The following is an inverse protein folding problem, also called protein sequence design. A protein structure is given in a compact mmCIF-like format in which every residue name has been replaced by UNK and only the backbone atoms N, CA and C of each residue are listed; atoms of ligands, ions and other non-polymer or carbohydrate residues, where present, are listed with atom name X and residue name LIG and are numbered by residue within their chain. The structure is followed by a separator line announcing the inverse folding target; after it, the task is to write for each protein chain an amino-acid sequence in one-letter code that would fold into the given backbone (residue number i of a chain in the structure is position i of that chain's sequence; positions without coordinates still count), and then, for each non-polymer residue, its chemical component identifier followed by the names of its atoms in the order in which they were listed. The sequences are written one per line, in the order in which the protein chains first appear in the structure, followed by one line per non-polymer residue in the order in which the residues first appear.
data_IF_268228678210
#
_entry.id   IF_268228678210
#
_cell.length_a   1.000
_cell.length_b   1.000
_cell.length_c   1.000
_cell.angle_alpha   90.00
_cell.angle_beta   90.00
_cell.angle_gamma   90.00
#
_symmetry.space_group_name_H-M   'P 1'
#
loop_
_entity.id
_entity.type
_entity.pdbx_description
1 polymer ?
#
# COMPACT_ATOMS: atom_id res chain seq x y z
N UNK A 1 -29.72 -26.01 -37.16
CA UNK A 1 -29.55 -26.48 -38.63
C UNK A 1 -27.81 -25.68 -39.30
N UNK A 2 -27.51 -26.49 -40.07
CA UNK A 2 -26.32 -25.95 -40.51
C UNK A 2 -26.17 -24.99 -42.21
N UNK A 3 -25.47 -24.70 -42.21
CA UNK A 3 -25.26 -24.14 -44.14
C UNK A 3 -23.93 -23.89 -44.26
N UNK A 4 -23.43 -24.68 -45.06
CA UNK A 4 -22.21 -24.24 -45.62
C UNK A 4 -22.23 -23.70 -46.74
N UNK A 5 -21.19 -22.66 -47.23
CA UNK A 5 -21.19 -22.51 -48.61
C UNK A 5 -19.37 -22.78 -48.96
N UNK A 6 -19.40 -23.08 -49.95
CA UNK A 6 -18.16 -24.09 -50.94
C UNK A 6 -17.53 -23.71 -52.03
N UNK A 7 -16.15 -23.44 -52.03
CA UNK A 7 -15.50 -23.30 -53.03
C UNK A 7 -15.00 -22.05 -53.59
N UNK A 8 -14.23 -21.66 -54.51
CA UNK A 8 -13.31 -22.39 -55.07
C UNK A 8 -11.88 -21.77 -55.43
N UNK A 9 -10.99 -22.95 -55.81
CA UNK A 9 -9.46 -22.89 -56.10
C UNK A 9 -8.97 -22.15 -57.08
N UNK A 10 -7.37 -21.53 -57.10
CA UNK A 10 -6.69 -21.49 -58.79
C UNK A 10 -5.71 -21.76 -58.07
N UNK A 11 -4.86 -22.78 -58.43
CA UNK A 11 -3.25 -22.56 -58.30
C UNK A 11 -2.76 -23.19 -59.69
N UNK A 12 -1.96 -22.15 -60.13
CA UNK A 12 -0.84 -22.52 -61.21
C UNK A 12 1.05 -22.59 -60.65
N UNK A 13 1.46 -23.00 -61.64
CA UNK A 13 3.12 -23.25 -61.47
C UNK A 13 3.55 -23.68 -62.96
N UNK A 14 5.24 -23.80 -62.48
CA UNK A 14 6.09 -23.91 -63.67
C UNK A 14 7.12 -22.64 -64.09
N UNK A 15 8.15 -22.80 -64.50
CA UNK A 15 9.48 -23.54 -63.92
C UNK A 15 10.54 -23.39 -64.66
N UNK A 16 12.07 -23.74 -64.51
CA UNK A 16 13.32 -23.85 -65.22
C UNK A 16 13.73 -22.46 -65.52
N UNK A 17 15.22 -21.87 -64.91
CA UNK A 17 16.19 -22.53 -65.36
C UNK A 17 17.18 -22.09 -66.27
N UNK A 18 18.84 -22.38 -66.28
CA UNK A 18 19.55 -22.67 -65.83
C UNK A 18 20.74 -21.57 -65.88
N UNK A 19 22.31 -21.93 -65.02
CA UNK A 19 23.31 -22.41 -64.87
C UNK A 19 24.34 -20.87 -65.44
N UNK A 20 25.82 -20.91 -64.54
CA UNK A 20 26.76 -20.83 -64.68
C UNK A 20 28.04 -21.29 -63.64
N UNK A 21 29.00 -21.73 -64.12
CA UNK A 21 30.17 -22.91 -63.45
C UNK A 21 31.08 -21.67 -62.98
N UNK A 22 31.90 -22.42 -61.84
CA UNK A 22 33.56 -21.89 -62.00
C UNK A 22 33.91 -22.76 -60.42
N UNK A 23 35.20 -23.63 -60.81
CA UNK A 23 35.71 -24.56 -59.52
C UNK A 23 37.08 -24.61 -59.64
N UNK A 24 37.91 -25.32 -58.60
CA UNK A 24 37.41 -26.27 -57.28
C UNK A 24 39.15 -26.08 -56.94
N UNK A 25 39.00 -26.64 -55.29
CA UNK A 25 40.03 -26.93 -54.43
C UNK A 25 39.63 -27.35 -52.60
N UNK A 26 39.64 -28.55 -52.50
CA UNK A 26 39.89 -29.28 -52.04
C UNK A 26 39.71 -30.52 -50.84
N UNK A 27 39.62 -31.71 -51.25
CA UNK A 27 39.89 -33.27 -50.56
C UNK A 27 38.78 -32.98 -48.83
N UNK A 28 37.79 -33.58 -48.90
CA UNK A 28 37.82 -34.40 -47.76
C UNK A 28 38.26 -35.73 -47.54
N UNK A 29 38.67 -36.46 -46.52
CA UNK A 29 38.45 -37.24 -45.81
C UNK A 29 37.91 -37.98 -44.66
N UNK A 30 37.42 -39.37 -44.97
CA UNK A 30 36.31 -40.08 -44.53
C UNK A 30 36.81 -40.74 -43.57
N UNK A 31 36.06 -40.24 -42.12
CA UNK A 31 36.18 -41.25 -40.94
C UNK A 31 35.16 -41.28 -40.06
N UNK A 32 34.17 -42.49 -39.74
CA UNK A 32 32.34 -42.15 -38.91
C UNK A 32 32.70 -42.49 -37.95
N UNK A 33 31.92 -41.90 -36.92
CA UNK A 33 31.34 -41.92 -36.00
C UNK A 33 31.63 -42.00 -34.38
N UNK A 34 32.20 -41.55 -33.41
CA UNK A 34 31.05 -41.86 -32.01
C UNK A 34 29.80 -40.93 -32.09
N UNK A 35 28.80 -41.66 -31.95
CA UNK A 35 27.27 -40.68 -31.36
C UNK A 35 27.62 -40.53 -30.10
N UNK A 36 27.80 -39.26 -29.41
CA UNK A 36 27.75 -38.49 -28.27
C UNK A 36 26.59 -37.01 -28.45
N UNK A 37 25.33 -37.04 -28.39
CA UNK A 37 25.22 -36.29 -28.13
C UNK A 37 25.07 -35.24 -26.72
N UNK A 38 25.98 -33.95 -26.80
CA UNK A 38 26.32 -33.52 -25.82
C UNK A 38 24.94 -32.68 -25.19
N UNK A 39 24.48 -32.92 -23.57
CA UNK A 39 23.35 -31.96 -23.69
C UNK A 39 23.45 -30.64 -24.01
N UNK A 40 22.81 -30.06 -24.89
CA UNK A 40 22.28 -28.67 -24.99
C UNK A 40 21.89 -28.29 -23.36
N UNK A 41 23.15 -27.55 -22.75
CA UNK A 41 22.66 -26.91 -21.19
C UNK A 41 22.92 -25.32 -21.90
N UNK A 42 22.21 -24.52 -21.84
CA UNK A 42 21.21 -23.33 -22.12
C UNK A 42 21.51 -22.26 -20.56
N UNK A 43 22.00 -21.04 -20.73
CA UNK A 43 21.55 -20.28 -19.35
C UNK A 43 20.91 -19.06 -19.95
N UNK A 44 19.48 -18.83 -19.79
CA UNK A 44 18.62 -18.18 -20.21
C UNK A 44 18.28 -17.02 -18.93
N UNK A 45 18.34 -15.35 -19.40
CA UNK A 45 18.18 -14.36 -18.35
C UNK A 45 17.06 -13.32 -18.71
N UNK A 46 16.56 -13.25 -17.87
CA UNK A 46 15.05 -12.56 -18.20
C UNK A 46 14.95 -11.51 -17.37
N UNK A 47 14.20 -10.55 -17.33
CA UNK A 47 13.60 -9.54 -15.99
C UNK A 47 12.21 -9.21 -16.01
N UNK A 48 11.68 -8.94 -15.01
CA UNK A 48 10.43 -8.91 -14.50
C UNK A 48 10.41 -7.55 -13.85
N UNK A 49 9.02 -6.66 -13.64
CA UNK A 49 9.52 -5.58 -12.00
C UNK A 49 8.83 -6.14 -10.90
N UNK A 50 10.01 -6.22 -10.12
CA UNK A 50 9.21 -6.36 -8.82
C UNK A 50 8.49 -5.67 -7.84
N UNK A 51 8.73 -5.47 -6.13
CA UNK A 51 8.48 -4.81 -5.70
C UNK A 51 9.57 -3.75 -5.80
N UNK A 52 10.24 -3.95 -5.46
CA UNK A 52 11.20 -2.56 -4.73
C UNK A 52 12.10 -2.67 -6.19
N UNK A 53 11.72 -2.66 -7.16
CA UNK A 53 12.44 -2.71 -8.57
C UNK A 53 13.05 -4.13 -9.38
N UNK A 54 13.42 -3.95 -10.66
CA UNK A 54 13.23 -5.03 -11.41
C UNK A 54 14.60 -6.27 -10.80
N UNK A 55 13.57 -7.38 -10.96
CA UNK A 55 14.12 -8.74 -10.37
C UNK A 55 15.09 -9.54 -12.30
N UNK A 56 15.87 -9.98 -12.14
CA UNK A 56 16.41 -10.80 -12.72
C UNK A 56 16.83 -11.55 -12.42
N UNK A 57 15.67 -12.82 -13.51
CA UNK A 57 15.97 -14.35 -13.39
C UNK A 57 17.18 -14.83 -14.09
N UNK A 58 17.42 -15.73 -13.67
CA UNK A 58 18.71 -16.65 -14.59
C UNK A 58 18.18 -18.02 -14.33
N UNK A 59 18.37 -18.57 -15.45
CA UNK A 59 17.54 -20.10 -16.04
C UNK A 59 18.85 -20.99 -16.13
N UNK A 60 18.88 -21.77 -15.29
CA UNK A 60 20.14 -23.49 -16.74
C UNK A 60 18.66 -24.16 -16.77
N UNK A 61 18.97 -24.38 -18.60
CA UNK A 61 18.13 -25.34 -19.06
C UNK A 61 18.89 -26.55 -19.65
N UNK A 62 18.45 -27.81 -19.11
CA UNK A 62 19.35 -29.10 -20.64
C UNK A 62 18.44 -29.28 -21.13
N UNK A 63 18.53 -29.85 -22.05
CA UNK A 63 17.44 -30.67 -22.97
C UNK A 63 16.33 -30.08 -22.97
N UNK A 64 16.03 -28.85 -22.95
CA UNK A 64 14.51 -28.14 -22.34
C UNK A 64 13.66 -28.36 -21.21
N UNK A 65 14.54 -28.70 -20.16
CA UNK A 65 14.34 -29.04 -19.37
C UNK A 65 15.19 -27.64 -17.77
N UNK A 66 14.71 -27.18 -17.34
CA UNK A 66 14.98 -26.27 -16.09
C UNK A 66 15.65 -27.05 -15.08
N UNK A 67 16.85 -27.24 -15.32
CA UNK A 67 17.37 -27.74 -14.01
C UNK A 67 18.00 -26.67 -12.64
N UNK A 68 18.07 -25.63 -13.29
CA UNK A 68 18.09 -24.53 -11.76
C UNK A 68 17.54 -23.08 -12.15
N UNK A 69 17.40 -22.38 -11.30
CA UNK A 69 16.96 -20.86 -11.27
C UNK A 69 17.45 -20.34 -10.23
N UNK A 70 17.53 -18.72 -10.43
CA UNK A 70 17.67 -18.46 -9.42
C UNK A 70 17.64 -16.51 -9.41
N UNK A 71 17.29 -16.06 -8.69
CA UNK A 71 16.58 -14.04 -8.85
C UNK A 71 17.55 -13.85 -8.27
N UNK A 72 17.94 -12.42 -8.85
CA UNK A 72 18.67 -11.25 -8.18
C UNK A 72 17.82 -9.77 -8.21
N UNK A 73 17.31 -8.99 -7.04
CA UNK A 73 16.13 -8.26 -6.50
C UNK A 73 16.65 -7.49 -5.52
N UNK A 74 17.85 -6.40 -5.94
CA UNK A 74 18.30 -5.89 -4.60
C UNK A 74 17.53 -5.19 -4.31
N UNK A 75 16.55 -4.59 -4.69
CA UNK A 75 15.58 -3.47 -4.13
C UNK A 75 14.70 -4.43 -3.39
N UNK A 76 14.50 -5.78 -3.72
CA UNK A 76 13.27 -6.25 -2.52
C UNK A 76 13.30 -5.79 -1.00
N UNK A 77 12.27 -6.28 -0.40
CA UNK A 77 12.07 -5.98 1.47
C UNK A 77 12.98 -6.97 1.71
N UNK A 78 13.91 -7.33 2.67
CA UNK A 78 14.83 -8.55 2.50
C UNK A 78 14.33 -9.26 3.54
N UNK A 79 13.55 -9.28 4.07
CA UNK A 79 12.49 -10.11 5.28
C UNK A 79 11.27 -10.89 4.43
N UNK A 80 10.50 -9.79 3.15
CA UNK A 80 9.71 -10.23 2.37
C UNK A 80 9.85 -10.69 1.01
N UNK A 81 10.00 -10.02 0.42
CA UNK A 81 10.37 -10.35 -1.20
C UNK A 81 11.60 -11.24 -1.22
N UNK A 82 12.35 -10.34 -0.73
CA UNK A 82 14.08 -10.91 -0.54
C UNK A 82 14.30 -12.29 0.27
N UNK A 83 13.66 -12.84 0.76
CA UNK A 83 13.43 -13.88 1.61
C UNK A 83 12.30 -15.24 0.36
N UNK A 84 11.51 -14.66 -0.24
CA UNK A 84 10.35 -14.89 -1.25
C UNK A 84 11.61 -15.71 -2.49
N UNK A 85 12.35 -15.26 -2.63
CA UNK A 85 13.00 -15.12 -3.62
C UNK A 85 14.01 -16.88 -4.06
N UNK A 86 14.15 -17.05 -2.85
CA UNK A 86 14.81 -18.80 -2.84
C UNK A 86 13.50 -19.79 -3.08
N UNK A 87 12.34 -19.94 -2.29
CA UNK A 87 11.42 -20.41 -2.32
C UNK A 87 10.71 -20.28 -4.09
N UNK A 88 10.57 -19.33 -4.76
CA UNK A 88 10.19 -18.75 -5.83
C UNK A 88 11.06 -19.83 -6.87
N UNK A 89 12.35 -19.57 -6.62
CA UNK A 89 13.26 -20.36 -7.73
C UNK A 89 13.35 -21.64 -7.50
N UNK A 90 12.58 -22.78 -6.13
CA UNK A 90 12.90 -23.69 -6.01
C UNK A 90 11.62 -24.32 -6.77
N UNK A 91 10.27 -23.23 -6.74
CA UNK A 91 8.90 -23.64 -7.48
C UNK A 91 9.41 -23.73 -8.88
N UNK A 92 10.29 -22.52 -9.48
CA UNK A 92 9.80 -22.59 -11.38
C UNK A 92 10.81 -23.94 -11.60
N UNK A 93 12.21 -24.42 -10.97
CA UNK A 93 12.62 -25.35 -11.12
C UNK A 93 11.71 -27.07 -10.94
N UNK A 94 10.68 -27.29 -9.87
CA UNK A 94 10.15 -28.02 -9.88
C UNK A 94 8.53 -27.78 -10.86
N UNK A 95 8.30 -26.70 -11.56
CA UNK A 95 7.09 -26.64 -12.32
C UNK A 95 7.93 -26.76 -13.50
N UNK A 96 8.78 -26.53 -13.99
CA UNK A 96 9.20 -26.14 -15.19
C UNK A 96 9.16 -25.14 -16.01
N UNK A 97 8.81 -24.18 -15.65
CA UNK A 97 8.44 -22.82 -15.87
C UNK A 97 7.83 -22.14 -15.07
N UNK A 98 7.07 -20.78 -15.58
CA UNK A 98 6.53 -19.73 -15.01
C UNK A 98 5.54 -19.98 -13.88
N UNK A 99 4.81 -21.20 -14.36
CA UNK A 99 3.62 -21.00 -13.46
C UNK A 99 3.58 -22.10 -11.95
N UNK A 100 4.19 -20.75 -11.47
CA UNK A 100 4.44 -21.44 -9.82
C UNK A 100 3.18 -20.68 -8.83
N UNK A 101 3.33 -21.25 -7.73
CA UNK A 101 2.34 -20.40 -6.48
C UNK A 101 2.79 -18.86 -5.91
N UNK A 102 2.43 -18.48 -5.73
CA UNK A 102 3.09 -17.27 -4.95
C UNK A 102 3.13 -17.32 -3.34
N UNK A 103 4.40 -16.78 -3.20
CA UNK A 103 4.73 -16.55 -1.61
C UNK A 103 3.46 -15.24 -0.94
N UNK A 104 2.86 -15.76 0.29
CA UNK A 104 2.16 -14.98 0.89
C UNK A 104 3.52 -13.93 1.78
N UNK A 105 2.25 -12.59 1.02
CA UNK A 105 2.98 -11.33 1.71
C UNK A 105 4.04 -11.14 0.45
N UNK A 106 4.63 -11.94 -0.99
CA UNK A 106 5.68 -11.40 -1.22
C UNK A 106 4.75 -11.39 -3.10
N UNK A 107 3.22 -10.98 -3.23
CA UNK A 107 3.06 -10.95 -4.49
C UNK A 107 3.04 -10.34 -5.79
N UNK A 108 3.77 -9.12 -5.63
CA UNK A 108 4.63 -8.38 -6.58
C UNK A 108 6.09 -9.18 -6.61
N UNK A 109 6.91 -9.66 -5.78
CA UNK A 109 8.17 -10.21 -5.75
C UNK A 109 8.12 -11.41 -6.63
N UNK A 110 6.80 -12.17 -5.99
CA UNK A 110 6.35 -13.36 -6.90
C UNK A 110 5.98 -13.19 -8.82
N UNK A 111 4.83 -12.06 -8.95
CA UNK A 111 4.70 -11.63 -10.04
C UNK A 111 6.08 -11.20 -11.04
N UNK A 112 6.98 -10.96 -10.37
CA UNK A 112 8.50 -9.99 -10.82
C UNK A 112 9.17 -11.44 -11.06
N UNK A 113 8.79 -12.02 -10.51
CA UNK A 113 9.52 -13.79 -10.53
C UNK A 113 9.07 -14.26 -11.74
N UNK A 114 7.50 -14.56 -12.18
CA UNK A 114 6.80 -14.77 -13.07
C UNK A 114 7.20 -14.25 -14.44
N UNK A 115 7.54 -12.84 -14.27
CA UNK A 115 7.50 -12.52 -15.50
C UNK A 115 8.81 -12.54 -16.00
N UNK A 116 9.82 -12.16 -15.35
CA UNK A 116 11.32 -12.42 -15.54
C UNK A 116 11.41 -13.71 -15.82
N UNK A 117 10.67 -15.10 -15.64
CA UNK A 117 10.86 -16.36 -16.33
C UNK A 117 10.14 -16.23 -17.06
N UNK A 118 9.18 -15.89 -17.40
CA UNK A 118 8.20 -15.86 -19.26
C UNK A 118 8.90 -14.88 -19.83
N UNK A 119 9.93 -14.10 -19.74
CA UNK A 119 10.56 -13.21 -20.84
C UNK A 119 11.97 -13.98 -20.84
N UNK A 120 12.53 -14.37 -19.92
CA UNK A 120 13.61 -15.67 -20.23
C UNK A 120 13.26 -16.65 -21.04
N UNK A 121 11.83 -17.24 -20.87
CA UNK A 121 12.05 -18.59 -21.98
C UNK A 121 11.43 -17.92 -23.47
N UNK A 122 10.84 -16.73 -23.17
CA UNK A 122 10.37 -16.02 -24.82
C UNK A 122 10.49 -14.67 -24.34
N UNK A 123 11.29 -14.17 -25.04
CA UNK A 123 11.52 -12.39 -24.57
C UNK A 123 11.16 -11.96 -25.88
N UNK A 124 10.79 -12.75 -26.57
CA UNK A 124 9.97 -11.82 -28.26
C UNK A 124 8.18 -11.81 -27.72
N UNK A 125 7.92 -12.59 -27.07
CA UNK A 125 6.27 -12.82 -26.80
C UNK A 125 6.22 -11.78 -25.53
N UNK A 126 7.18 -11.90 -24.42
CA UNK A 126 7.32 -11.14 -23.12
C UNK A 126 8.36 -10.28 -22.91
N UNK A 127 8.15 -9.25 -23.93
CA UNK A 127 9.31 -8.43 -23.86
C UNK A 127 9.44 -7.56 -22.55
N UNK A 128 10.45 -7.59 -21.75
CA UNK A 128 10.73 -6.54 -20.63
C UNK A 128 11.20 -5.21 -21.14
N UNK A 129 9.78 -4.68 -20.71
CA UNK A 129 10.30 -3.19 -21.59
C UNK A 129 10.50 -2.45 -19.64
N UNK A 130 12.03 -2.40 -20.22
CA UNK A 130 12.13 -1.04 -18.70
C UNK A 130 11.70 -0.42 -18.45
N UNK A 131 10.67 -0.37 -17.67
CA UNK A 131 10.29 1.43 -17.21
C UNK A 131 11.79 2.37 -16.84
N UNK A 132 12.00 3.62 -17.45
CA UNK A 132 13.04 4.08 -17.27
C UNK A 132 13.71 4.81 -15.66
N UNK A 133 14.50 4.37 -15.08
CA UNK A 133 14.45 4.62 -13.80
C UNK A 133 14.50 6.16 -13.52
N UNK A 134 13.85 7.00 -14.33
CA UNK A 134 13.25 8.58 -13.80
C UNK A 134 11.69 8.14 -13.50
N UNK A 135 11.27 8.59 -11.87
CA UNK A 135 10.28 7.77 -11.68
C UNK A 135 9.01 7.81 -12.56
N UNK A 136 8.41 6.41 -13.02
CA UNK A 136 7.44 6.36 -13.75
C UNK A 136 6.30 7.06 -13.28
N UNK A 137 5.50 7.82 -14.47
CA UNK A 137 4.35 8.79 -14.17
C UNK A 137 3.24 8.20 -13.28
N UNK A 138 3.72 8.58 -11.78
CA UNK A 138 2.75 8.01 -10.60
C UNK A 138 1.91 8.27 -10.85
N UNK A 139 1.01 7.28 -10.95
CA UNK A 139 -0.56 7.17 -11.48
C UNK A 139 -1.25 7.77 -10.20
N UNK A 140 -2.01 8.93 -11.25
CA UNK A 140 -2.02 10.27 -10.03
C UNK A 140 -3.76 9.57 -9.03
N UNK A 141 -3.85 8.85 -8.47
CA UNK A 141 -5.05 8.59 -7.14
C UNK A 141 -5.35 9.24 -6.41
N UNK A 142 -6.61 9.58 -6.75
CA UNK A 142 -7.64 10.70 -6.31
C UNK A 142 -6.82 10.60 -4.85
N UNK A 143 -6.95 11.29 -4.14
CA UNK A 143 -6.16 11.51 -2.41
C UNK A 143 -7.04 11.44 -1.53
N UNK A 144 -8.65 11.30 -1.68
CA UNK A 144 -9.60 11.32 -1.07
C UNK A 144 -9.94 12.85 -0.57
N UNK A 145 -9.25 13.68 -0.73
CA UNK A 145 -9.16 15.01 -0.29
C UNK A 145 -10.77 15.74 -0.63
N UNK A 146 -10.82 15.22 -1.82
CA UNK A 146 -12.01 16.12 -2.86
C UNK A 146 -12.97 15.42 -2.21
N UNK A 147 -14.55 16.36 -2.63
CA UNK A 147 -15.62 14.87 -1.82
C UNK A 147 -16.23 15.14 -3.11
N UNK A 148 -16.61 13.82 -2.49
CA UNK A 148 -17.88 12.92 -3.69
C UNK A 148 -18.72 13.35 -4.52
N UNK A 149 -18.81 13.86 -5.44
CA UNK A 149 -19.82 13.99 -6.37
C UNK A 149 -21.30 13.42 -6.25
N UNK A 150 -22.52 13.46 -5.57
CA UNK A 150 -23.90 13.21 -5.66
C UNK A 150 -24.79 13.48 -6.56
N UNK A 151 -24.93 12.09 -7.51
CA UNK A 151 -25.82 12.66 -8.40
C UNK A 151 -27.39 12.65 -7.99
N UNK A 152 -27.69 13.52 -8.70
CA UNK A 152 -29.16 14.41 -7.97
C UNK A 152 -30.06 13.32 -8.56
N UNK A 153 -30.13 11.96 -9.62
CA UNK A 153 -30.97 11.58 -9.95
C UNK A 153 -30.93 10.11 -9.59
N UNK A 154 -30.46 9.82 -8.26
CA UNK A 154 -29.99 8.32 -7.55
C UNK A 154 -30.22 8.71 -6.22
N UNK A 155 -30.73 8.37 -5.03
CA UNK A 155 -30.65 8.30 -3.95
C UNK A 155 -29.45 7.17 -2.98
N UNK A 156 -28.50 8.47 -3.35
CA UNK A 156 -27.24 8.44 -2.55
C UNK A 156 -27.88 8.66 -0.81
N UNK A 157 -27.29 7.62 0.43
CA UNK A 157 -27.33 7.59 1.27
C UNK A 157 -25.51 7.45 1.84
N UNK A 158 -24.96 8.22 2.82
CA UNK A 158 -23.75 7.98 3.67
C UNK A 158 -24.08 7.22 5.01
N UNK A 159 -23.08 6.67 5.44
CA UNK A 159 -22.38 6.26 7.05
C UNK A 159 -20.89 6.33 7.15
N UNK A 160 -20.27 7.40 8.46
CA UNK A 160 -19.32 7.47 8.63
C UNK A 160 -18.86 6.93 10.05
N UNK A 161 -18.04 6.72 9.94
CA UNK A 161 -17.32 6.04 11.31
C UNK A 161 -15.84 6.29 11.36
N UNK A 162 -15.32 6.96 13.09
CA UNK A 162 -13.97 7.00 13.22
C UNK A 162 -13.36 6.21 14.04
N UNK A 163 -12.04 6.14 13.69
CA UNK A 163 -11.01 5.31 14.53
C UNK A 163 -9.42 5.63 14.93
N UNK A 164 -8.44 4.76 15.19
CA UNK A 164 -7.14 4.93 14.90
C UNK A 164 -6.80 3.52 14.72
N UNK A 165 -5.58 3.13 14.48
CA UNK A 165 -4.79 1.66 14.11
C UNK A 165 -4.65 1.04 15.46
N UNK A 166 -5.57 -0.26 15.52
CA UNK A 166 -5.66 -0.99 16.61
C UNK A 166 -5.44 -2.37 16.35
N UNK A 167 -4.95 -2.80 15.70
CA UNK A 167 -4.76 -4.16 15.20
C UNK A 167 -3.66 -4.82 15.77
N UNK A 168 -2.75 -4.15 15.73
CA UNK A 168 -1.56 -4.63 16.59
C UNK A 168 -0.90 -3.78 17.39
N UNK A 169 -0.88 -3.69 18.84
CA UNK A 169 0.00 -3.30 19.69
C UNK A 169 0.85 -2.42 19.46
N UNK A 170 1.62 -2.74 18.73
CA UNK A 170 3.06 -2.41 18.02
C UNK A 170 2.74 -1.49 16.92
N UNK A 171 1.57 -1.34 16.17
CA UNK A 171 0.91 -0.61 15.07
C UNK A 171 1.03 0.68 14.99
N UNK A 172 2.01 1.84 14.45
CA UNK A 172 2.33 2.72 14.47
C UNK A 172 1.40 3.63 14.31
N UNK A 173 0.41 4.62 15.76
CA UNK A 173 -0.32 4.98 15.19
C UNK A 173 -0.19 6.87 15.28
N UNK A 174 -0.13 7.14 13.87
CA UNK A 174 0.44 8.74 13.45
C UNK A 174 -1.01 9.49 12.77
N UNK A 175 -2.32 8.74 13.13
CA UNK A 175 -3.74 9.63 12.71
C UNK A 175 -4.74 9.17 13.26
N UNK A 176 -5.65 9.70 13.06
CA UNK A 176 -7.29 9.33 13.66
C UNK A 176 -8.19 9.48 12.33
N UNK A 177 -8.23 8.12 11.50
CA UNK A 177 -9.07 7.66 10.71
C UNK A 177 -10.43 7.86 10.44
N UNK A 178 -10.84 9.10 9.73
CA UNK A 178 -12.49 8.82 9.03
C UNK A 178 -12.69 8.36 8.00
N UNK A 179 -13.53 7.25 7.82
CA UNK A 179 -14.14 6.36 6.81
C UNK A 179 -15.59 6.73 6.88
N UNK A 180 -15.76 6.97 4.94
CA UNK A 180 -17.25 7.04 4.90
C UNK A 180 -17.80 6.52 3.63
N UNK A 181 -18.48 5.26 3.53
CA UNK A 181 -19.57 4.39 2.24
C UNK A 181 -20.30 5.32 2.25
N UNK A 182 -20.59 5.96 1.11
CA UNK A 182 -22.16 5.83 -0.01
C UNK A 182 -22.23 4.97 -0.44
N UNK A 183 -23.60 5.20 -0.14
CA UNK A 183 -23.98 3.69 -0.72
C UNK A 183 -25.62 4.45 -1.80
N UNK A 184 -26.04 3.76 -2.56
CA UNK A 184 -26.92 3.87 -3.87
C UNK A 184 -28.22 2.80 -3.73
N UNK A 185 -29.10 3.55 -2.67
CA UNK A 185 -30.37 3.29 -2.46
C UNK A 185 -31.20 2.53 -3.66
N UNK A 186 -31.11 3.24 -4.88
CA UNK A 186 -31.79 2.77 -6.05
C UNK A 186 -31.26 1.36 -6.95
N UNK A 187 -29.89 1.11 -6.87
CA UNK A 187 -29.17 0.43 -7.13
C UNK A 187 -28.89 -0.91 -6.14
N UNK A 188 -28.87 -0.63 -5.29
CA UNK A 188 -28.33 -1.89 -3.62
C UNK A 188 -27.15 -2.04 -4.19
N UNK A 189 -26.37 -1.00 -4.08
CA UNK A 189 -24.80 -1.05 -4.17
C UNK A 189 -24.00 0.20 -3.57
N UNK A 190 -22.60 -0.47 -3.02
CA UNK A 190 -21.78 0.93 -2.82
C UNK A 190 -21.45 1.88 -4.23
N UNK A 191 -21.59 3.38 -4.00
CA UNK A 191 -21.35 4.03 -4.81
C UNK A 191 -20.14 4.87 -4.81
N UNK A 192 -19.62 5.05 -3.44
CA UNK A 192 -17.89 5.95 -3.45
C UNK A 192 -17.75 5.23 -1.71
N UNK A 193 -16.06 5.28 -1.52
CA UNK A 193 -15.91 5.45 0.03
C UNK A 193 -15.01 6.40 -0.69
N UNK A 194 -14.49 6.97 0.89
CA UNK A 194 -13.72 8.22 1.01
C UNK A 194 -12.74 7.71 2.39
N UNK A 195 -11.31 7.73 2.78
CA UNK A 195 -10.63 8.32 3.90
C UNK A 195 -10.51 9.49 4.04
N UNK A 196 -10.14 10.11 5.05
CA UNK A 196 -9.54 11.03 6.21
C UNK A 196 -9.07 10.95 6.89
N UNK A 197 -7.47 11.25 6.85
CA UNK A 197 -6.51 10.89 7.92
C UNK A 197 -6.21 11.98 8.87
N UNK A 198 -6.32 13.26 9.52
CA UNK A 198 -5.85 13.76 10.56
C UNK A 198 -4.58 13.73 11.04
N UNK A 199 -3.76 14.22 11.05
CA UNK A 199 -2.50 13.79 11.62
C UNK A 199 -2.16 13.69 12.79
N UNK A 200 -1.84 13.11 14.03
CA UNK A 200 -1.68 13.17 15.68
C UNK A 200 -0.46 13.90 15.88
N UNK A 201 -0.76 14.53 16.95
CA UNK A 201 0.52 15.37 17.53
C UNK A 201 1.92 14.34 18.01
N UNK A 202 2.01 13.33 17.80
CA UNK A 202 2.81 12.52 17.96
C UNK A 202 2.65 11.61 16.62
N UNK A 203 3.99 10.92 16.17
CA UNK A 203 4.47 9.50 15.57
C UNK A 203 4.94 8.99 16.48
N UNK A 204 4.23 7.43 16.27
CA UNK A 204 4.40 6.29 16.81
C UNK A 204 5.75 5.73 16.70
N UNK A 205 5.95 5.32 15.53
CA UNK A 205 7.33 5.34 15.19
C UNK A 205 8.74 5.46 15.64
N UNK A 206 8.96 5.69 17.25
CA UNK A 206 9.80 6.12 17.72
C UNK A 206 9.16 7.79 18.18
N UNK A 207 9.69 8.20 19.33
CA UNK A 207 9.48 9.65 19.68
C UNK A 207 10.20 10.67 19.14
N UNK A 208 10.48 10.79 17.99
CA UNK A 208 11.17 12.06 17.19
C UNK A 208 9.92 12.88 16.10
N UNK A 209 8.92 11.96 15.66
CA UNK A 209 8.14 12.40 14.97
C UNK A 209 6.79 13.18 15.19
N UNK A 210 5.70 13.35 13.95
CA UNK A 210 4.45 14.34 14.20
C UNK A 210 4.60 15.46 15.07
N UNK A 211 3.63 16.69 14.75
CA UNK A 211 3.59 17.70 14.84
C UNK A 211 3.84 18.68 16.28
N UNK A 212 3.92 17.72 17.00
CA UNK A 212 3.67 18.38 18.35
C UNK A 212 5.41 18.07 19.14
N UNK A 213 6.39 17.82 18.00
CA UNK A 213 7.69 18.08 18.08
C UNK A 213 8.05 19.08 17.42
N UNK A 214 8.67 20.22 18.24
CA UNK A 214 8.83 21.20 17.54
C UNK A 214 10.47 21.54 17.14
N UNK A 215 10.56 22.27 16.05
CA UNK A 215 11.98 21.70 15.13
C UNK A 215 12.32 23.38 15.24
N UNK A 216 11.32 24.17 15.05
CA UNK A 216 11.48 25.79 14.86
C UNK A 216 12.34 26.33 16.16
N UNK A 217 13.51 27.24 16.24
CA UNK A 217 14.21 27.06 17.58
C UNK A 217 13.43 28.37 17.85
N UNK A 218 13.13 29.37 16.94
CA UNK A 218 12.14 30.27 17.64
C UNK A 218 10.95 30.10 18.42
N UNK A 219 10.23 29.09 17.97
CA UNK A 219 8.85 28.38 18.57
C UNK A 219 9.68 27.48 20.38
N UNK A 220 10.84 26.87 20.01
CA UNK A 220 11.58 26.13 20.96
C UNK A 220 11.78 27.24 22.10
N UNK A 221 12.50 28.24 21.41
CA UNK A 221 12.63 29.40 22.31
C UNK A 221 11.50 30.49 23.04
N UNK A 222 10.67 30.38 22.27
CA UNK A 222 9.20 31.55 22.64
C UNK A 222 8.14 30.43 23.82
N UNK A 223 8.35 29.10 24.21
CA UNK A 223 7.84 28.23 24.82
C UNK A 223 8.51 28.16 26.37
N UNK A 224 10.06 27.80 26.29
CA UNK A 224 11.12 27.63 27.14
C UNK A 224 10.70 26.37 28.10
N UNK A 225 11.40 26.40 29.27
CA UNK A 225 11.49 24.80 30.02
C UNK A 225 10.45 24.27 30.56
N UNK A 226 9.10 25.41 30.95
CA UNK A 226 8.11 25.34 31.49
C UNK A 226 6.90 24.50 30.54
N UNK A 227 7.08 25.32 29.12
CA UNK A 227 6.23 24.58 27.84
C UNK A 227 6.88 23.61 27.03
N UNK A 228 8.04 22.89 27.40
CA UNK A 228 8.60 21.88 26.79
C UNK A 228 8.77 20.49 27.42
N UNK A 229 8.53 19.58 26.64
CA UNK A 229 9.12 17.96 27.24
C UNK A 229 10.27 17.61 26.37
N UNK A 230 11.52 17.81 26.91
CA UNK A 230 12.90 17.92 26.25
C UNK A 230 13.29 16.11 26.32
N UNK A 231 13.50 15.31 25.52
CA UNK A 231 14.41 13.93 25.77
C UNK A 231 14.97 13.51 24.60
N UNK A 232 15.67 12.60 24.90
CA UNK A 232 16.73 11.69 23.63
C UNK A 232 15.41 10.42 23.18
N UNK A 233 15.20 10.50 21.99
CA UNK A 233 14.73 9.03 21.45
C UNK A 233 16.05 8.08 20.64
N UNK A 234 16.37 7.28 21.35
CA UNK A 234 17.64 6.98 20.24
C UNK A 234 18.67 7.59 20.36
N UNK A 235 19.30 8.19 19.19
CA UNK A 235 19.88 9.35 19.03
C UNK A 235 19.58 10.51 18.47
N UNK A 236 18.03 11.09 18.88
CA UNK A 236 17.51 11.95 18.09
C UNK A 236 17.05 12.62 19.54
N UNK A 237 17.24 14.16 19.51
CA UNK A 237 16.28 15.23 20.89
C UNK A 237 15.33 15.55 20.12
N UNK A 238 14.61 15.19 20.92
CA UNK A 238 12.89 15.53 20.72
C UNK A 238 12.46 16.78 22.18
N UNK A 239 11.41 17.71 21.14
CA UNK A 239 11.19 19.00 22.12
C UNK A 239 9.58 18.74 21.69
N UNK A 240 8.57 18.39 22.58
CA UNK A 240 7.23 18.07 22.33
C UNK A 240 6.92 19.29 23.23
N UNK A 241 5.78 20.33 22.33
CA UNK A 241 5.19 21.10 23.18
C UNK A 241 4.35 20.63 24.04
N UNK A 242 4.37 21.02 25.49
CA UNK A 242 4.04 20.81 26.74
C UNK A 242 2.12 21.07 26.67
N UNK A 243 1.91 22.46 26.24
CA UNK A 243 0.62 22.26 26.19
C UNK A 243 -0.02 22.54 25.22
N UNK A 244 -0.97 21.59 24.56
CA UNK A 244 -1.67 22.22 22.58
C UNK A 244 -3.24 21.96 23.29
N UNK A 245 -3.28 23.41 22.54
CA UNK A 245 -4.81 23.40 22.53
C UNK A 245 -5.39 22.85 20.78
N UNK A 246 -6.15 22.13 20.91
CA UNK A 246 -6.93 21.62 20.05
C UNK A 246 -8.86 21.50 20.27
N UNK A 247 -9.75 22.29 19.29
CA UNK A 247 -11.08 22.35 18.85
C UNK A 247 -11.34 22.84 20.78
N UNK A 248 -10.70 23.80 21.31
CA UNK A 248 -11.14 24.50 22.33
C UNK A 248 -10.83 23.73 23.52
N UNK A 249 -9.86 22.04 23.78
CA UNK A 249 -9.90 21.59 24.26
C UNK A 249 -7.99 21.98 24.74
N UNK A 250 -7.55 22.23 26.16
CA UNK A 250 -6.03 22.02 26.28
C UNK A 250 -5.42 20.98 26.50
N UNK A 251 -5.00 20.63 25.96
CA UNK A 251 -3.86 19.25 26.45
C UNK A 251 -3.09 19.47 27.01
N UNK A 252 -2.35 18.56 28.07
CA UNK A 252 -1.11 19.02 28.94
C UNK A 252 -0.44 17.36 28.33
N UNK A 253 0.85 17.37 28.15
CA UNK A 253 1.64 16.59 27.47
C UNK A 253 2.54 16.06 29.02
N UNK A 254 2.91 14.68 29.28
CA UNK A 254 3.96 14.14 30.29
C UNK A 254 4.56 13.07 29.67
N UNK A 255 6.10 13.04 30.47
CA UNK A 255 6.68 12.31 29.60
C UNK A 255 5.72 10.41 30.33
N UNK A 256 6.00 9.86 29.40
CA UNK A 256 5.34 8.25 29.51
C UNK A 256 5.82 7.07 28.56
N UNK A 257 5.09 5.79 28.37
CA UNK A 257 5.63 5.39 27.35
C UNK A 257 4.33 4.24 26.71
N UNK A 258 4.12 4.05 25.62
CA UNK A 258 3.13 3.42 24.47
C UNK A 258 3.82 1.76 24.59
N UNK A 259 3.00 1.01 24.45
CA UNK A 259 3.71 -0.95 24.10
C UNK A 259 4.51 -0.14 22.94
N UNK A 260 4.21 0.30 21.80
CA UNK A 260 5.30 0.75 20.92
C UNK A 260 6.63 1.66 21.02
N UNK A 261 6.93 2.52 22.21
CA UNK A 261 7.29 3.09 22.29
C UNK A 261 7.80 3.53 23.94
N UNK A 262 8.64 2.95 24.33
CA UNK A 262 10.02 3.33 25.74
C UNK A 262 9.24 4.42 26.07
N UNK A 263 9.78 5.35 25.51
CA UNK A 263 9.67 6.88 25.75
C UNK A 263 8.54 7.75 24.93
N UNK A 264 7.62 8.09 25.93
CA UNK A 264 6.74 9.18 24.62
C UNK A 264 6.36 10.06 25.29
N UNK A 265 5.55 10.91 24.44
CA UNK A 265 4.46 12.18 25.28
C UNK A 265 2.88 11.70 25.66
N UNK A 266 2.50 12.07 26.56
CA UNK A 266 0.97 11.08 26.79
C UNK A 266 0.31 12.30 26.61
N UNK A 267 -0.21 12.90 26.15
CA UNK A 267 -1.33 13.83 26.18
C UNK A 267 -2.85 13.55 26.82
N UNK A 268 -2.87 14.20 27.93
CA UNK A 268 -3.86 13.98 28.69
C UNK A 268 -4.82 15.45 28.60
N UNK A 269 -6.47 15.35 28.86
CA UNK A 269 -6.89 16.25 29.11
C UNK A 269 -8.25 16.22 29.63
N UNK A 270 -8.95 17.47 30.84
CA UNK A 270 -10.06 16.85 31.52
C UNK A 270 -11.65 17.00 30.53
N UNK A 271 -12.51 15.85 30.62
CA UNK A 271 -13.30 15.83 29.29
C UNK A 271 -14.35 15.80 30.38
N UNK A 272 -15.43 16.31 30.82
CA UNK A 272 -16.72 15.94 31.27
C UNK A 272 -16.89 15.56 32.26
N UNK A 273 -15.54 16.01 33.48
CA UNK A 273 -14.75 15.95 34.40
C UNK A 273 -14.47 14.45 34.85
N UNK A 274 -13.74 13.91 33.79
CA UNK A 274 -12.79 12.44 33.72
C UNK A 274 -11.27 13.02 32.71
N UNK A 275 -10.56 13.30 33.33
CA UNK A 275 -9.12 12.89 32.63
C UNK A 275 -8.77 12.01 31.70
N UNK A 276 -9.11 12.18 30.74
CA UNK A 276 -8.60 11.03 29.48
C UNK A 276 -7.54 11.34 28.88
N UNK A 277 -6.84 10.39 28.14
CA UNK A 277 -5.58 10.37 27.64
C UNK A 277 -6.23 10.81 25.69
N UNK A 278 -5.38 11.10 25.25
CA UNK A 278 -5.94 11.88 23.99
C UNK A 278 -6.12 10.45 22.85
N UNK A 279 -5.17 9.35 23.36
CA UNK A 279 -5.25 7.87 22.38
C UNK A 279 -6.03 7.38 22.32
N UNK A 280 -6.35 6.92 24.04
CA UNK A 280 -7.82 6.09 24.42
C UNK A 280 -9.49 7.31 24.01
N UNK A 281 -8.93 8.65 23.90
CA UNK A 281 -10.27 9.17 23.98
C UNK A 281 -10.65 9.04 21.97
N UNK A 282 -9.38 9.40 21.18
CA UNK A 282 -9.73 9.60 19.66
C UNK A 282 -10.00 8.35 19.31
N UNK A 283 -9.50 6.91 19.99
CA UNK A 283 -9.98 5.67 19.30
C UNK A 283 -11.57 5.23 19.49
N UNK A 284 -11.96 6.27 20.26
CA UNK A 284 -14.06 6.20 20.42
C UNK A 284 -14.22 6.87 19.06
N UNK A 285 -15.58 6.52 18.59
CA UNK A 285 -16.08 6.97 18.29
C UNK A 285 -16.86 8.68 18.40
N UNK A 286 -16.58 9.32 19.34
CA UNK A 286 -17.03 10.56 19.87
C UNK A 286 -15.65 11.16 19.59
N UNK A 287 -14.92 11.17 20.45
CA UNK A 287 -13.66 11.86 20.54
C UNK A 287 -12.67 11.11 18.93
N UNK A 288 -12.81 10.54 18.18
CA UNK A 288 -12.17 10.33 16.73
C UNK A 288 -13.42 11.53 16.53
N UNK A 289 -14.42 11.19 16.24
CA UNK A 289 -15.34 12.32 15.66
C UNK A 289 -15.07 13.71 15.60
N UNK A 290 -14.96 13.94 16.87
CA UNK A 290 -14.15 15.59 17.88
C UNK A 290 -12.46 15.51 17.09
N UNK A 291 -11.95 14.59 16.65
CA UNK A 291 -10.49 15.51 16.61
C UNK A 291 -10.63 15.65 15.10
N UNK A 292 -11.40 14.66 14.36
CA UNK A 292 -11.71 15.59 12.93
C UNK A 292 -12.09 16.35 12.58
N UNK A 293 -13.52 16.54 13.25
CA UNK A 293 -14.23 18.59 13.31
C UNK A 293 -12.93 19.05 14.38
N UNK A 294 -12.10 19.22 15.00
CA UNK A 294 -10.86 20.15 15.47
C UNK A 294 -9.98 20.51 14.21
N UNK A 295 -9.69 19.42 14.05
CA UNK A 295 -8.51 19.60 12.70
C UNK A 295 -8.63 20.44 11.27
N UNK A 296 -9.62 20.98 11.36
CA UNK A 296 -10.03 22.09 10.20
C UNK A 296 -9.98 23.18 10.95
N UNK A 297 -10.09 23.35 12.01
CA UNK A 297 -9.32 24.20 12.71
C UNK A 297 -7.93 24.42 13.23
N UNK A 298 -7.62 26.03 13.38
CA UNK A 298 -6.24 25.76 13.70
C UNK A 298 -5.89 25.74 15.72
N UNK A 299 -4.97 24.63 15.60
CA UNK A 299 -4.30 23.84 16.91
C UNK A 299 -3.11 25.01 17.41
N UNK A 300 -3.47 25.78 18.39
CA UNK A 300 -2.75 26.50 19.27
C UNK A 300 -1.33 25.44 20.20
N UNK A 301 -0.61 25.70 19.78
CA UNK A 301 0.93 25.45 20.69
C UNK A 301 1.07 26.44 21.50
N UNK A 302 0.81 25.87 23.11
CA UNK A 302 0.53 27.05 23.94
C UNK A 302 2.22 27.39 25.18
N UNK A 303 2.58 28.15 25.74
CA UNK A 303 3.34 27.87 26.80
C UNK A 303 3.10 27.53 28.15
N UNK A 304 1.60 27.88 28.55
CA UNK A 304 1.01 27.47 29.54
C UNK A 304 -0.38 26.90 29.53
N UNK A 305 -0.95 26.00 30.55
CA UNK A 305 -2.43 25.33 30.37
C UNK A 305 -3.09 26.56 30.70
N UNK A 306 -3.13 27.61 30.41
CA UNK A 306 -4.10 28.65 29.88
C UNK A 306 -4.76 28.96 28.51
N UNK A 307 -5.75 27.84 28.83
CA UNK A 307 -6.96 28.49 27.23
C UNK A 307 -7.17 29.53 26.53
N UNK A 308 -6.82 29.81 25.40
CA UNK A 308 -6.74 30.84 24.24
C UNK A 308 -8.21 30.92 23.36
N UNK A 309 -8.14 31.71 22.86
CA UNK A 309 -9.46 32.21 22.42
C UNK A 309 -8.90 32.48 20.73
N UNK A 310 -7.68 32.68 20.79
CA UNK A 310 -7.06 32.96 19.28
C UNK A 310 -5.74 33.19 19.13
N UNK A 311 -4.73 33.39 18.04
CA UNK A 311 -3.59 33.46 17.50
C UNK A 311 -2.92 34.70 18.02
N UNK A 312 -3.50 35.67 18.07
CA UNK A 312 -2.77 36.84 18.79
C UNK A 312 -2.59 36.70 20.72
N UNK A 313 -2.82 35.77 21.20
CA UNK A 313 -2.93 35.70 22.79
C UNK A 313 -1.78 35.71 22.91
N UNK A 314 -1.13 36.10 23.81
CA UNK A 314 0.37 36.18 24.87
C UNK A 314 0.86 34.66 25.14
N UNK A 315 0.10 33.85 25.52
CA UNK A 315 0.23 32.58 25.77
C UNK A 315 0.69 31.55 24.46
N UNK A 316 0.16 32.04 23.30
CA UNK A 316 0.09 31.39 21.90
C UNK A 316 1.92 31.50 21.71
N UNK A 317 2.70 30.42 21.05
CA UNK A 317 4.07 30.77 20.77
C UNK A 317 4.09 29.96 19.46
N UNK A 318 2.93 29.39 19.23
CA UNK A 318 2.57 28.89 17.51
C UNK A 318 1.32 29.03 17.04
N UNK A 319 0.71 29.01 15.91
CA UNK A 319 -0.30 28.32 15.23
C UNK A 319 -0.03 27.64 14.64
N UNK A 320 -0.84 26.30 14.52
CA UNK A 320 -0.38 25.14 13.86
C UNK A 320 -1.77 24.36 13.06
N UNK A 321 -1.64 24.34 11.99
CA UNK A 321 -3.02 23.67 11.26
C UNK A 321 -2.76 22.15 10.76
N UNK A 322 -3.57 21.19 11.64
CA UNK A 322 -3.77 19.59 11.44
C UNK A 322 -3.81 19.53 10.26
N UNK A 323 -2.90 19.03 9.73
CA UNK A 323 -3.01 18.74 8.28
C UNK A 323 -2.93 16.89 8.00
N UNK A 324 -3.48 16.22 7.18
CA UNK A 324 -3.87 15.08 6.65
C UNK A 324 -3.35 14.30 5.73
N UNK A 325 -3.12 13.01 6.00
CA UNK A 325 -2.08 11.96 4.91
C UNK A 325 -2.46 12.89 3.29
N UNK A 326 -3.81 12.80 3.28
CA UNK A 326 -3.97 13.39 1.90
C UNK A 326 -3.64 14.39 1.14
N UNK A 327 -3.00 15.47 2.43
CA UNK A 327 -2.79 16.91 1.91
C UNK A 327 -1.68 17.47 2.06
N UNK A 328 -0.45 16.77 2.83
CA UNK A 328 1.00 16.62 3.31
C UNK A 328 1.73 15.61 2.31
N UNK A 329 1.48 14.61 1.74
CA UNK A 329 2.45 13.61 1.28
C UNK A 329 3.24 12.14 2.09
N UNK A 330 2.29 12.57 3.07
CA UNK A 330 2.77 11.35 3.84
C UNK A 330 2.22 9.90 3.75
N UNK A 331 3.02 9.19 3.66
CA UNK A 331 3.13 7.97 2.80
C UNK A 331 3.05 7.84 1.48
N UNK A 332 3.71 8.94 0.85
CA UNK A 332 3.95 9.18 -0.24
C UNK A 332 5.76 9.38 -0.52
N UNK A 333 6.30 9.87 0.81
CA UNK A 333 7.91 10.45 0.26
C UNK A 333 8.65 9.25 1.09
N UNK A 334 7.83 8.55 1.90
CA UNK A 334 8.72 7.18 2.84
C UNK A 334 8.78 5.72 2.39
N UNK A 335 7.65 5.94 1.24
CA UNK A 335 7.37 4.25 0.41
C UNK A 335 8.15 4.22 -0.73
N UNK A 336 9.06 2.78 -0.52
CA UNK A 336 9.67 2.01 -1.53
C UNK A 336 8.85 2.13 -3.12
N UNK A 337 7.77 1.50 -2.72
CA UNK A 337 6.75 1.44 -3.63
C UNK A 337 6.24 2.35 -4.86
N UNK A 338 6.05 2.08 -6.07
CA UNK A 338 5.36 3.02 -6.68
C UNK A 338 3.63 3.23 -6.69
N UNK A 339 3.52 2.51 -5.64
CA UNK A 339 1.85 2.42 -5.17
C UNK A 339 2.40 2.86 -3.51
N UNK A 340 1.84 4.35 -3.60
CA UNK A 340 1.88 5.19 -2.19
C UNK A 340 0.69 5.26 -1.63
N UNK A 341 0.66 5.64 -0.62
CA UNK A 341 -0.51 5.58 0.56
C UNK A 341 -2.18 6.24 -0.35
N UNK A 342 -1.89 7.44 -1.41
CA UNK A 342 -3.12 7.76 -2.17
C UNK A 342 -3.51 6.10 -2.64
N UNK A 343 -2.56 5.08 -3.47
CA UNK A 343 -3.07 4.05 -4.25
C UNK A 343 -3.47 2.70 -3.21
N UNK A 344 -2.68 2.75 -2.01
CA UNK A 344 -3.61 1.89 -1.02
C UNK A 344 -4.85 2.08 -0.72
N UNK A 345 -5.45 3.49 -0.38
CA UNK A 345 -6.85 3.97 -0.88
C UNK A 345 -7.67 3.52 -1.22
N UNK A 346 -7.14 3.76 -2.67
CA UNK A 346 -7.80 3.95 -3.82
C UNK A 346 -7.96 1.89 -4.43
N UNK A 347 -6.63 1.40 -3.82
CA UNK A 347 -6.70 -0.59 -3.75
C UNK A 347 -8.22 -0.79 -3.36
N UNK A 348 -7.93 -0.39 -1.87
CA UNK A 348 -9.22 -0.84 -0.40
C UNK A 348 -10.65 -0.59 -1.22
N UNK A 349 -10.72 0.70 -1.68
CA UNK A 349 -11.93 1.36 -2.04
C UNK A 349 -12.21 0.33 -3.56
N UNK A 350 -11.40 0.39 -4.70
CA UNK A 350 -11.49 -0.84 -5.65
C UNK A 350 -12.37 -1.90 -5.06
N UNK A 351 -11.35 -2.47 -4.61
CA UNK A 351 -11.54 -3.93 -3.53
C UNK A 351 -13.43 -4.26 -3.65
N UNK A 352 -13.35 -2.85 -2.63
CA UNK A 352 -14.91 -3.41 -1.98
C UNK A 352 -15.98 -2.90 -2.85
N UNK A 353 -15.61 -2.23 -3.66
CA UNK A 353 -17.20 -1.79 -4.92
C UNK A 353 -16.78 -3.05 -6.28
N UNK A 354 -16.05 -3.42 -5.98
CA UNK A 354 -15.99 -4.78 -7.03
C UNK A 354 -16.36 -6.36 -6.53
N UNK A 355 -16.36 -6.38 -5.26
CA UNK A 355 -16.47 -7.44 -4.36
C UNK A 355 -17.02 -7.54 -2.68
N UNK A 356 -18.13 -5.95 -2.79
CA UNK A 356 -18.72 -5.71 -1.59
C UNK A 356 -18.41 -6.24 -0.28
N UNK A 357 -19.16 -6.95 0.92
CA UNK A 357 -18.96 -6.87 2.15
C UNK A 357 -18.81 -8.00 2.77
N UNK A 358 -19.19 -8.89 1.98
CA UNK A 358 -19.41 -10.27 1.87
C UNK A 358 -17.71 -11.05 2.09
N UNK A 359 -16.88 -10.29 2.99
CA UNK A 359 -15.82 -11.01 3.81
C UNK A 359 -15.82 -11.53 4.87
N UNK A 360 -15.52 -12.60 5.39
CA UNK A 360 -15.38 -13.22 6.66
C UNK A 360 -14.07 -13.15 7.40
N UNK A 361 -13.90 -12.09 8.15
CA UNK A 361 -12.47 -11.84 9.13
C UNK A 361 -12.80 -11.94 10.36
N UNK A 362 -11.76 -13.01 10.84
CA UNK A 362 -11.55 -12.98 11.96
C UNK A 362 -12.81 -13.88 12.72
N UNK A 363 -12.63 -14.56 13.03
CA UNK A 363 -12.44 -15.62 14.12
C UNK A 363 -10.92 -16.02 14.89
N UNK A 364 -10.03 -16.68 13.80
CA UNK A 364 -8.57 -16.92 14.21
C UNK A 364 -7.43 -16.90 13.46
N UNK A 365 -7.48 -15.40 13.14
CA UNK A 365 -6.48 -14.73 13.01
C UNK A 365 -5.64 -14.98 11.07
N UNK A 366 -5.93 -15.48 10.39
CA UNK A 366 -5.39 -15.74 8.86
C UNK A 366 -6.04 -16.17 7.92
N UNK A 367 -5.50 -15.96 6.73
CA UNK A 367 -5.87 -16.13 5.59
C UNK A 367 -6.06 -17.69 5.11
N UNK A 368 -7.50 -17.40 4.26
CA UNK A 368 -8.19 -18.89 4.14
C UNK A 368 -9.24 -18.51 2.72
N UNK A 369 -8.94 -20.04 2.09
CA UNK A 369 -9.82 -19.99 0.95
C UNK A 369 -11.47 -20.49 1.34
N UNK A 370 -12.36 -19.96 0.45
CA UNK A 370 -13.69 -20.28 1.10
C UNK A 370 -13.73 -21.61 -0.10
N UNK A 371 -14.68 -22.34 0.21
CA UNK A 371 -15.25 -23.94 -0.25
C UNK A 371 -14.69 -24.21 -1.88
N UNK A 372 -14.97 -23.36 -2.56
CA UNK A 372 -14.82 -23.00 -3.62
C UNK A 372 -13.79 -22.47 -4.44
N UNK A 373 -12.31 -22.46 -3.58
CA UNK A 373 -10.85 -22.25 -3.91
C UNK A 373 -10.95 -20.77 -4.07
N UNK A 374 -11.58 -19.74 -3.66
CA UNK A 374 -11.43 -18.40 -4.04
C UNK A 374 -10.43 -18.03 -2.66
N UNK A 375 -9.59 -16.78 -2.72
CA UNK A 375 -8.86 -16.51 -1.52
C UNK A 375 -9.67 -15.42 -1.21
N UNK A 376 -9.74 -15.51 0.43
CA UNK A 376 -10.68 -14.12 1.29
C UNK A 376 -9.46 -13.47 1.56
N UNK A 377 -8.71 -12.44 0.83
CA UNK A 377 -8.32 -11.69 1.14
C UNK A 377 -6.67 -11.67 2.12
N UNK A 378 -5.82 -11.78 1.90
CA UNK A 378 -4.98 -10.32 0.94
C UNK A 378 -4.57 -9.78 -0.57
N UNK A 379 -4.99 -10.93 -1.13
CA UNK A 379 -4.07 -10.66 -2.98
C UNK A 379 -4.97 -9.25 -3.44
N UNK A 380 -5.85 -9.34 -3.45
CA UNK A 380 -6.78 -8.42 -4.14
C UNK A 380 -6.58 -6.40 -3.51
N UNK A 381 -5.72 -6.30 -2.25
CA UNK A 381 -5.20 -5.26 -1.99
C UNK A 381 -3.62 -5.06 -1.97
N UNK A 382 -2.93 -6.08 -2.64
CA UNK A 382 -1.50 -6.37 -2.71
C UNK A 382 -1.32 -4.58 -3.49
N UNK A 383 -0.49 -3.64 -2.90
CA UNK A 383 0.20 -2.78 -3.66
C UNK A 383 1.35 -1.63 -2.93
N UNK A 384 1.30 -1.48 -1.39
CA UNK A 384 2.22 -1.60 -0.56
C UNK A 384 1.32 -1.79 0.78
N UNK A 385 1.91 -2.87 1.50
CA UNK A 385 1.43 -3.87 2.65
C UNK A 385 1.19 -2.57 3.76
N UNK A 386 -0.28 -1.69 3.89
CA UNK A 386 -0.64 -1.94 5.35
C UNK A 386 -0.97 -2.89 5.95
N UNK A 387 0.15 -3.00 7.12
CA UNK A 387 -0.15 -4.19 8.11
C UNK A 387 -1.66 -3.84 8.55
N UNK A 388 -1.92 -2.36 8.06
CA UNK A 388 -3.59 -1.78 8.70
C UNK A 388 -4.49 -1.95 7.56
N UNK A 389 -4.57 -2.19 6.34
CA UNK A 389 -5.40 -3.10 5.95
C UNK A 389 -6.94 -3.22 6.02
N UNK A 390 -6.45 -4.53 7.29
CA UNK A 390 -7.52 -4.91 7.59
C UNK A 390 -8.21 -3.79 8.58
N UNK A 391 -7.63 -3.08 9.49
CA UNK A 391 -8.50 -1.62 9.77
C UNK A 391 -9.48 -1.17 9.16
N UNK A 392 -8.87 -0.66 7.79
CA UNK A 392 -10.01 -0.09 6.84
C UNK A 392 -11.37 -0.46 6.81
N UNK A 393 -11.50 -2.17 6.45
CA UNK A 393 -11.80 -3.31 5.93
C UNK A 393 -13.47 -3.31 7.06
N UNK A 394 -12.07 -3.52 8.18
CA UNK A 394 -13.69 -3.31 9.62
C UNK A 394 -14.05 -2.48 9.67
N UNK A 395 -14.10 -1.16 9.21
CA UNK A 395 -14.31 0.03 9.27
C UNK A 395 -15.65 0.21 8.46
N UNK A 396 -15.06 -0.31 6.75
CA UNK A 396 -16.21 -0.01 5.84
C UNK A 396 -17.01 -1.16 5.77
N UNK A 397 -16.76 -2.55 6.57
CA UNK A 397 -17.88 -3.82 6.96
C UNK A 397 -19.10 -3.01 8.14
N UNK A 398 -18.21 -2.12 8.67
CA UNK A 398 -19.49 -1.53 9.95
C UNK A 398 -19.95 -0.52 9.46
N UNK A 399 -19.64 0.23 8.44
CA UNK A 399 -20.66 0.94 7.68
C UNK A 399 -21.61 0.29 7.13
N UNK A 400 -21.23 -0.42 6.68
CA UNK A 400 -22.25 -1.68 5.73
C UNK A 400 -23.58 -1.59 6.63
N UNK A 401 -22.88 -2.30 7.37
CA UNK A 401 -23.93 -2.88 8.56
C UNK A 401 -25.10 -1.67 9.19
N UNK A 402 -23.97 -0.40 9.17
CA UNK A 402 -25.03 1.00 9.60
C UNK A 402 -25.97 1.27 8.29
N UNK A 403 -25.66 1.30 7.34
CA UNK A 403 -26.39 1.28 6.25
C UNK A 403 -27.72 0.28 6.07
N UNK A 404 -27.15 -1.09 5.84
CA UNK A 404 -28.26 -2.38 5.87
C UNK A 404 -29.75 -2.02 7.23
N UNK A 405 -28.55 -1.42 8.47
CA UNK A 405 -29.97 -1.07 9.46
C UNK A 405 -30.48 0.20 9.56
N UNK A 406 -30.45 1.05 8.26
CA UNK A 406 -31.08 1.93 8.29
C UNK A 406 -30.42 3.06 9.28
N UNK A 407 -29.01 3.22 9.54
CA UNK A 407 -28.51 4.23 9.96
C UNK A 407 -27.52 4.65 9.14
N UNK A 408 -27.91 5.63 8.53
CA UNK A 408 -27.32 6.82 7.36
C UNK A 408 -28.03 7.95 7.53
N UNK A 409 -27.31 8.72 6.93
CA UNK A 409 -27.63 10.53 6.19
C UNK A 409 -28.12 10.00 4.85
N UNK A 410 -28.99 11.03 4.33
CA UNK A 410 -29.56 10.95 3.09
C UNK A 410 -28.68 12.03 2.47
N UNK A 411 -28.02 12.19 1.32
CA UNK A 411 -27.14 13.47 0.73
C UNK A 411 -28.02 14.31 -0.36
N UNK A 412 -28.84 13.89 -0.30
CA UNK A 412 -29.64 14.42 -1.75
C UNK A 412 -31.04 14.87 -1.27
#
# INVERSE_FOLDING_TARGET
MKKKWISACAAAALLLSTAACGAPATEESIQPSASGSAAQSETLTGQGQGYGGVITATLTVENGVITAASFDGPGETAEIGGAALEELAEQVVAANGAEIDGVSGATYTSDGCRAAVRNALDPEANPFEADGGDGGETASYPTGAEPVEIPSDRKIVSATTYGIYTKDVTSAQDCVIKATLYWDLDNDQAYAVQFYEPMLPWDDNGAAGGWGNMTDEAVISALGEDGLITFTAGETECNFAKYIQIGGVVWTGELGSDPACEVAVVYSADIDGQTVKMNDYVATEEGGKWYVDASEEPAYILKSAQSVTGADDENVAMTYQITAKETNGHGTAFWPSSITFPGNMQAIKDFVLENGFDYDYYADGGITQNDEGYWQTPDAVSGATLAETPTYLDMLKTLYERIQSGDYVEEN
#
